data_IF_445641431821
#
_entry.id   IF_445641431821
#
_cell.length_a   1.000
_cell.length_b   1.000
_cell.length_c   1.000
_cell.angle_alpha   90.00
_cell.angle_beta   90.00
_cell.angle_gamma   90.00
#
_symmetry.space_group_name_H-M   'P 1'
#
loop_
_entity.id
_entity.type
_entity.pdbx_description
1 polymer ?
#
# COMPACT_ATOMS: atom_id res chain seq x y z
N UNK A 1 50.20 9.41 -25.32
CA UNK A 1 48.97 8.62 -25.88
C UNK A 1 47.85 8.16 -24.70
N UNK A 2 48.53 7.92 -23.02
CA UNK A 2 47.99 8.20 -22.08
C UNK A 2 46.83 9.24 -21.58
N UNK A 3 47.12 10.46 -21.84
CA UNK A 3 46.14 11.37 -21.80
C UNK A 3 44.68 11.35 -22.62
N UNK A 4 44.96 10.63 -23.82
CA UNK A 4 43.87 10.45 -24.55
C UNK A 4 42.73 9.65 -24.13
N UNK A 5 43.63 8.45 -23.84
CA UNK A 5 42.61 7.30 -23.81
C UNK A 5 41.97 7.36 -21.90
N UNK A 6 42.35 8.70 -21.17
CA UNK A 6 41.91 8.44 -20.29
C UNK A 6 40.85 9.62 -20.14
N UNK A 7 40.69 10.46 -20.88
CA UNK A 7 39.62 11.66 -21.47
C UNK A 7 38.53 10.60 -22.27
N UNK A 8 38.91 9.65 -23.25
CA UNK A 8 37.83 8.34 -23.34
C UNK A 8 37.05 7.76 -22.80
N UNK A 9 37.74 7.29 -21.71
CA UNK A 9 37.60 6.88 -20.49
C UNK A 9 36.58 7.42 -19.25
N UNK A 10 36.66 9.07 -19.38
CA UNK A 10 35.91 9.59 -18.73
C UNK A 10 34.58 9.99 -19.43
N UNK A 11 35.07 9.91 -20.51
CA UNK A 11 33.73 10.74 -21.59
C UNK A 11 32.49 9.18 -21.58
N UNK A 12 32.78 7.91 -21.94
CA UNK A 12 32.15 6.66 -21.51
C UNK A 12 31.81 6.42 -20.37
N UNK A 13 32.24 6.71 -19.16
CA UNK A 13 31.87 6.42 -17.72
C UNK A 13 30.67 7.77 -17.33
N UNK A 14 31.06 8.91 -17.77
CA UNK A 14 29.70 10.08 -17.83
C UNK A 14 28.85 9.34 -18.94
N UNK A 15 28.68 9.06 -20.03
CA UNK A 15 28.05 8.96 -20.74
C UNK A 15 26.94 8.01 -20.44
N UNK A 16 27.39 6.48 -19.83
CA UNK A 16 26.95 5.35 -19.22
C UNK A 16 26.23 5.43 -17.88
N UNK A 17 26.98 6.76 -16.85
CA UNK A 17 26.01 7.16 -15.77
C UNK A 17 25.05 7.72 -16.25
N UNK A 18 25.01 8.66 -16.98
CA UNK A 18 23.85 9.30 -17.44
C UNK A 18 22.77 8.81 -18.06
N UNK A 19 23.30 7.19 -18.94
CA UNK A 19 21.94 6.12 -19.75
C UNK A 19 21.41 5.73 -18.21
N UNK A 20 22.34 5.50 -17.30
CA UNK A 20 21.81 5.00 -16.02
C UNK A 20 20.53 5.39 -15.24
N UNK A 21 20.20 6.62 -15.66
CA UNK A 21 19.18 7.53 -14.88
C UNK A 21 17.88 7.35 -16.39
N UNK A 22 18.06 6.25 -16.47
CA UNK A 22 17.16 5.80 -17.49
C UNK A 22 15.46 5.44 -16.41
N UNK A 23 14.62 6.00 -15.98
CA UNK A 23 13.66 6.38 -15.70
C UNK A 23 12.84 5.23 -14.65
N UNK A 24 13.46 5.11 -13.73
CA UNK A 24 12.94 4.47 -12.73
C UNK A 24 11.41 4.88 -12.36
N UNK A 25 10.80 4.71 -13.61
CA UNK A 25 9.31 4.83 -12.61
C UNK A 25 8.71 3.98 -11.05
N UNK A 26 9.35 4.47 -10.32
CA UNK A 26 8.65 4.00 -9.05
C UNK A 26 7.92 4.63 -8.26
N UNK A 27 7.19 4.55 -7.87
CA UNK A 27 5.74 5.48 -6.90
C UNK A 27 6.02 6.95 -7.43
N UNK A 28 4.42 7.59 -7.02
CA UNK A 28 4.31 9.00 -7.16
C UNK A 28 5.31 10.02 -6.33
N UNK A 29 6.80 9.93 -6.53
CA UNK A 29 7.85 10.64 -5.61
C UNK A 29 7.55 12.17 -6.48
N UNK A 30 7.22 13.03 -5.69
CA UNK A 30 7.36 14.26 -5.87
C UNK A 30 8.20 14.96 -5.30
N UNK A 31 9.19 16.42 -5.91
CA UNK A 31 10.07 16.93 -5.21
C UNK A 31 9.01 17.53 -4.86
N UNK A 32 9.96 18.42 -3.59
CA UNK A 32 9.34 19.67 -2.65
C UNK A 32 8.56 19.72 -2.13
N UNK A 33 7.46 20.13 -1.09
CA UNK A 33 6.78 19.84 -0.07
C UNK A 33 5.13 19.28 -0.87
N UNK A 34 4.83 19.02 0.14
CA UNK A 34 3.22 18.13 -0.01
C UNK A 34 2.38 19.39 -0.80
N UNK A 35 1.37 18.97 -1.81
CA UNK A 35 0.53 20.36 -2.14
C UNK A 35 -0.42 20.79 -0.95
N UNK A 36 -0.90 21.83 -0.75
CA UNK A 36 -2.12 22.27 -0.40
C UNK A 36 -3.47 22.12 -0.75
N UNK A 37 -4.35 20.85 0.12
CA UNK A 37 -5.30 20.58 -1.01
C UNK A 37 -6.28 20.96 0.30
N UNK A 38 -7.18 21.44 0.34
CA UNK A 38 -8.46 22.52 0.65
C UNK A 38 -8.99 21.58 1.40
N UNK A 39 -9.10 21.20 3.04
CA UNK A 39 -10.13 20.38 3.39
C UNK A 39 -11.78 20.66 3.18
N UNK A 40 -12.50 20.00 2.75
CA UNK A 40 -14.12 20.20 3.02
C UNK A 40 -14.63 20.71 4.43
N UNK A 41 -15.33 21.88 3.73
CA UNK A 41 -15.78 22.68 5.25
C UNK A 41 -17.02 22.51 5.84
N UNK A 42 -17.62 22.40 6.99
CA UNK A 42 -18.28 21.95 7.62
C UNK A 42 -18.65 20.38 7.26
N UNK A 43 -17.53 19.27 7.70
CA UNK A 43 -16.99 18.07 6.96
C UNK A 43 -17.73 17.90 8.69
N UNK A 44 -18.52 16.46 8.55
CA UNK A 44 -18.75 16.00 9.59
C UNK A 44 -18.38 14.31 9.95
N UNK A 45 -16.92 13.88 10.78
CA UNK A 45 -17.01 12.36 10.93
C UNK A 45 -17.51 11.85 10.70
N UNK A 46 -18.87 12.00 11.32
CA UNK A 46 -19.67 10.74 12.03
C UNK A 46 -20.85 10.20 10.56
N UNK A 47 -20.56 11.16 9.37
CA UNK A 47 -21.25 10.87 8.24
C UNK A 47 -20.72 10.35 7.47
N UNK A 48 -19.40 10.80 7.40
CA UNK A 48 -18.37 9.83 6.54
C UNK A 48 -18.22 7.76 7.14
N UNK A 49 -18.44 7.94 8.25
CA UNK A 49 -18.07 6.71 8.49
C UNK A 49 -18.72 5.60 7.75
N UNK A 50 -18.62 4.30 7.74
CA UNK A 50 -18.81 3.04 7.20
C UNK A 50 -17.87 2.78 5.76
N UNK A 51 -18.49 2.18 5.05
CA UNK A 51 -17.88 1.83 3.66
C UNK A 51 -17.85 2.57 2.57
N UNK A 52 -16.65 2.69 1.99
CA UNK A 52 -16.25 3.39 0.69
C UNK A 52 -15.84 2.34 -0.24
N UNK A 53 -16.01 2.48 -1.21
CA UNK A 53 -15.55 1.57 -2.76
C UNK A 53 -14.59 2.64 -3.29
N UNK A 54 -13.61 2.26 -3.59
CA UNK A 54 -12.87 3.15 -4.25
C UNK A 54 -12.47 3.08 -6.09
N UNK A 55 -12.69 4.14 -6.42
CA UNK A 55 -13.22 3.90 -7.84
C UNK A 55 -12.20 4.41 -8.64
N UNK A 56 -11.43 5.10 -8.17
CA UNK A 56 -9.90 5.54 -9.10
C UNK A 56 -8.56 6.17 -7.48
N UNK A 57 -8.21 5.58 -8.01
CA UNK A 57 -6.82 5.88 -6.84
C UNK A 57 -5.50 6.25 -7.60
N UNK A 58 -4.78 7.30 -7.74
CA UNK A 58 -3.39 6.95 -7.66
C UNK A 58 -1.99 6.00 -7.62
N UNK A 59 -1.47 5.54 -8.22
CA UNK A 59 -0.49 4.14 -8.59
C UNK A 59 -1.50 2.66 -7.82
N UNK A 60 -2.19 2.62 -8.17
CA UNK A 60 -3.11 1.19 -7.78
C UNK A 60 -3.34 0.47 -9.05
N UNK A 61 -2.60 -1.22 -8.68
CA UNK A 61 -2.94 -2.17 -9.33
C UNK A 61 -4.18 -2.74 -9.16
N UNK A 62 -4.13 -2.85 -7.68
CA UNK A 62 -5.28 -3.80 -7.15
C UNK A 62 -6.70 -3.26 -7.55
N UNK A 63 -7.45 -4.78 -7.28
CA UNK A 63 -8.78 -4.66 -7.44
C UNK A 63 -9.70 -4.70 -6.57
N UNK A 64 -11.30 -4.64 -6.18
CA UNK A 64 -11.73 -4.63 -5.27
C UNK A 64 -11.72 -3.88 -4.66
N UNK A 65 -11.04 -2.54 -4.25
CA UNK A 65 -10.64 -1.84 -3.11
C UNK A 65 -11.29 -1.42 -2.06
N UNK A 66 -11.66 -1.48 -1.53
CA UNK A 66 -12.82 -0.31 -0.33
C UNK A 66 -11.70 -0.32 1.37
N UNK A 67 -12.18 1.14 1.87
CA UNK A 67 -12.39 1.74 2.88
C UNK A 67 -13.33 1.55 3.97
N UNK A 68 -13.01 0.51 5.07
CA UNK A 68 -13.91 0.88 6.19
C UNK A 68 -13.43 1.57 7.39
N UNK A 69 -14.54 2.29 7.20
CA UNK A 69 -13.85 4.00 7.98
C UNK A 69 -14.67 3.40 9.53
N UNK A 70 -14.11 3.35 10.40
CA UNK A 70 -14.84 2.85 12.04
C UNK A 70 -14.56 3.59 13.14
N UNK A 71 -15.89 3.71 14.09
CA UNK A 71 -15.14 4.54 15.28
C UNK A 71 -13.86 4.04 16.21
N UNK A 72 -13.29 4.62 16.53
CA UNK A 72 -12.52 4.48 17.64
C UNK A 72 -13.22 4.78 19.18
N UNK A 73 -13.89 3.48 20.23
CA UNK A 73 -14.80 3.86 21.17
C UNK A 73 -13.90 4.46 22.32
N UNK A 74 -13.04 3.99 22.12
CA UNK A 74 -11.89 4.26 23.65
C UNK A 74 -11.04 5.51 23.08
N UNK A 75 -10.67 6.12 21.80
CA UNK A 75 -10.09 7.79 22.11
C UNK A 75 -10.81 8.25 21.26
N UNK A 76 -11.46 9.50 21.63
CA UNK A 76 -11.74 10.17 20.92
C UNK A 76 -11.48 11.17 19.87
N UNK A 77 -11.78 11.62 18.83
CA UNK A 77 -10.90 12.09 17.79
C UNK A 77 -10.51 10.98 16.91
N UNK A 78 -10.45 10.05 17.13
CA UNK A 78 -9.70 8.77 16.59
C UNK A 78 -10.49 7.72 15.90
N UNK A 79 -9.94 7.00 14.46
CA UNK A 79 -10.87 6.15 13.87
C UNK A 79 -10.13 4.95 13.35
N UNK A 80 -10.49 3.93 13.00
CA UNK A 80 -9.55 3.06 12.37
C UNK A 80 -10.08 3.30 10.90
N UNK A 81 -9.26 3.20 9.97
CA UNK A 81 -9.23 2.60 8.39
C UNK A 81 -8.81 1.44 8.18
N UNK A 82 -9.67 0.85 7.53
CA UNK A 82 -9.40 -0.83 6.98
C UNK A 82 -9.32 -0.24 5.50
N UNK A 83 -8.40 -0.93 4.94
CA UNK A 83 -8.09 -0.86 3.18
C UNK A 83 -8.44 -2.48 3.03
N UNK A 84 -9.35 -3.29 2.40
CA UNK A 84 -9.62 -4.27 2.22
C UNK A 84 -9.08 -4.33 0.65
N UNK A 85 -8.18 -5.22 -0.01
CA UNK A 85 -8.06 -5.08 -1.68
C UNK A 85 -7.31 -6.39 -1.99
N UNK A 86 -8.07 -6.95 -3.45
CA UNK A 86 -7.63 -7.93 -3.94
C UNK A 86 -6.32 -7.77 -4.63
N UNK A 87 -5.12 -8.16 -4.92
CA UNK A 87 -3.81 -8.19 -5.86
C UNK A 87 -4.64 -8.87 -7.14
N UNK A 88 -4.16 -8.52 -8.14
CA UNK A 88 -3.88 -8.69 -9.41
C UNK A 88 -3.22 -10.37 -9.35
N UNK A 89 -4.08 -11.31 -10.50
CA UNK A 89 -4.13 -12.24 -10.15
C UNK A 89 -2.45 -12.66 -10.53
N UNK A 90 -1.29 -12.78 -9.17
CA UNK A 90 0.28 -13.56 -9.60
C UNK A 90 0.04 -14.82 -9.87
N UNK A 91 -0.10 -15.23 -11.39
CA UNK A 91 0.22 -16.48 -12.19
C UNK A 91 0.31 -18.02 -11.82
N UNK A 92 -0.74 -18.51 -11.91
CA UNK A 92 -0.92 -20.48 -11.72
C UNK A 92 -1.36 -21.01 -10.99
N UNK A 93 -1.97 -20.10 -9.73
CA UNK A 93 -2.62 -20.74 -8.93
C UNK A 93 -3.86 -20.04 -8.64
N UNK A 94 -5.38 -20.59 -8.36
CA UNK A 94 -6.60 -20.15 -8.15
C UNK A 94 -6.76 -19.50 -6.57
N UNK A 95 -5.47 -18.92 -6.38
CA UNK A 95 -5.53 -18.24 -4.48
C UNK A 95 -6.03 -16.70 -4.67
N UNK A 96 -7.22 -16.54 -3.88
CA UNK A 96 -7.53 -14.80 -3.90
C UNK A 96 -6.93 -14.42 -2.80
N UNK A 97 -5.94 -14.19 -2.98
CA UNK A 97 -5.25 -13.18 -2.07
C UNK A 97 -5.62 -11.74 -1.45
N UNK A 98 -6.21 -11.57 -0.21
CA UNK A 98 -6.94 -10.60 -0.09
C UNK A 98 -6.06 -10.16 1.16
N UNK A 99 -5.71 -9.03 0.82
CA UNK A 99 -4.80 -8.15 1.67
C UNK A 99 -5.88 -7.10 2.76
N UNK A 100 -5.95 -7.20 3.47
CA UNK A 100 -6.33 -6.11 4.89
C UNK A 100 -5.54 -5.34 5.39
N UNK A 101 -5.45 -3.76 5.48
CA UNK A 101 -4.10 -3.07 6.10
C UNK A 101 -5.34 -2.15 7.31
N UNK A 102 -5.06 -2.17 8.34
CA UNK A 102 -5.90 -1.73 9.50
C UNK A 102 -4.75 -0.47 9.62
N UNK A 103 -5.24 1.21 9.78
CA UNK A 103 -4.75 2.23 9.94
C UNK A 103 -5.49 3.18 11.15
N UNK A 104 -4.78 3.98 11.54
CA UNK A 104 -5.06 5.13 12.55
C UNK A 104 -5.33 6.48 12.16
N UNK A 105 -6.59 6.87 11.94
CA UNK A 105 -7.12 7.90 11.65
C UNK A 105 -7.05 9.27 12.71
N UNK A 106 -6.38 9.85 13.11
CA UNK A 106 -6.94 10.84 14.19
C UNK A 106 -6.82 12.16 13.59
N UNK A 107 -8.17 13.08 14.11
CA UNK A 107 -8.69 14.26 13.70
C UNK A 107 -7.68 14.90 15.30
N UNK A 108 -6.60 16.01 14.26
CA UNK A 108 -5.69 16.44 14.91
C UNK A 108 -5.93 18.40 14.99
N UNK A 109 -7.44 18.39 14.49
CA UNK A 109 -8.01 20.03 14.43
C UNK A 109 -9.42 19.73 14.61
N UNK A 110 -10.02 19.91 15.88
CA UNK A 110 -11.80 19.83 15.48
C UNK A 110 -12.34 20.77 15.10
N UNK A 111 -11.67 22.51 14.83
CA UNK A 111 -12.54 23.17 13.65
C UNK A 111 -12.04 22.82 12.14
N UNK A 112 -11.50 21.79 11.83
CA UNK A 112 -11.27 21.54 10.53
C UNK A 112 -11.59 19.90 10.31
N UNK A 113 -11.97 19.24 10.89
CA UNK A 113 -12.05 17.68 10.73
C UNK A 113 -11.52 16.99 9.82
N UNK A 114 -12.16 17.55 8.88
CA UNK A 114 -11.57 17.32 7.56
C UNK A 114 -10.38 16.85 6.87
N UNK A 115 -9.40 17.47 8.13
CA UNK A 115 -7.80 17.30 7.87
C UNK A 115 -7.11 16.37 9.14
N UNK A 116 -7.12 15.41 9.00
CA UNK A 116 -6.89 14.18 9.93
C UNK A 116 -5.23 13.46 9.18
N UNK A 117 -4.47 13.16 10.42
CA UNK A 117 -3.49 12.48 9.97
C UNK A 117 -3.87 10.70 9.91
N UNK A 118 -2.97 9.64 9.02
CA UNK A 118 -3.65 8.75 8.58
C UNK A 118 -2.36 8.17 9.52
N UNK A 119 -1.72 6.82 9.95
CA UNK A 119 -0.62 5.86 9.96
C UNK A 119 -1.27 4.23 10.30
N UNK A 120 -0.59 3.89 8.93
CA UNK A 120 -0.72 2.43 9.29
C UNK A 120 0.93 1.96 9.47
N UNK A 121 0.37 0.79 10.53
CA UNK A 121 1.59 0.22 11.39
C UNK A 121 2.90 -0.27 10.43
N UNK A 122 3.13 -0.43 9.68
CA UNK A 122 4.19 -0.36 8.34
C UNK A 122 4.82 0.63 7.66
N UNK A 123 4.15 2.17 8.01
CA UNK A 123 5.12 3.37 7.09
C UNK A 123 6.21 3.46 8.35
N UNK A 124 7.05 3.04 7.69
CA UNK A 124 8.82 3.44 7.88
C UNK A 124 8.68 4.69 8.32
N UNK A 125 8.00 5.48 7.48
CA UNK A 125 8.42 7.13 6.75
C UNK A 125 7.45 7.87 7.97
N UNK A 126 6.29 6.91 9.05
CA UNK A 126 5.94 7.84 9.96
C UNK A 126 4.15 8.37 8.98
N UNK A 127 3.74 9.22 9.72
CA UNK A 127 2.18 9.65 9.71
C UNK A 127 2.14 10.19 7.95
N UNK A 128 0.80 10.27 7.73
CA UNK A 128 0.79 11.22 6.17
C UNK A 128 -0.54 11.83 6.56
N UNK A 129 -0.89 12.97 5.77
CA UNK A 129 -1.89 13.98 5.58
C UNK A 129 -2.75 13.48 5.35
N UNK A 130 -4.18 12.83 5.70
CA UNK A 130 -5.42 12.62 5.40
C UNK A 130 -6.47 13.46 5.54
N UNK A 131 -6.75 14.04 3.91
CA UNK A 131 -7.93 15.20 3.47
C UNK A 131 -8.72 15.00 2.82
N UNK A 132 -10.01 14.96 3.44
CA UNK A 132 -11.34 14.88 2.60
C UNK A 132 -11.62 16.30 2.44
N UNK A 133 -11.59 16.84 0.55
CA UNK A 133 -11.78 17.68 0.11
C UNK A 133 -12.71 18.19 -0.35
N UNK A 134 -13.31 16.77 -0.76
CA UNK A 134 -15.13 17.22 -0.65
C UNK A 134 -15.82 15.77 -0.71
N UNK A 135 -16.76 16.00 -0.09
CA UNK A 135 -17.89 14.41 -0.06
C UNK A 135 -19.68 15.22 -0.12
N UNK A 136 -20.62 14.39 -0.39
CA UNK A 136 -22.10 14.47 -0.18
C UNK A 136 -22.25 13.47 0.29
N UNK A 137 -21.12 12.42 1.52
CA UNK A 137 -21.44 11.53 2.54
C UNK A 137 -22.25 10.31 1.79
N UNK A 138 -23.22 10.04 1.31
CA UNK A 138 -24.18 9.44 0.31
C UNK A 138 -23.74 8.82 -0.93
N UNK A 139 -22.80 9.50 -1.35
CA UNK A 139 -22.82 9.22 -3.06
C UNK A 139 -21.12 9.28 -3.16
N UNK A 140 -20.50 10.02 -3.40
CA UNK A 140 -19.28 10.41 -3.17
C UNK A 140 -18.24 10.69 -2.31
N UNK A 141 -16.75 10.66 -2.19
CA UNK A 141 -15.80 11.45 -1.74
C UNK A 141 -14.53 11.61 -2.54
N UNK A 142 -13.55 12.71 -2.20
CA UNK A 142 -12.63 12.59 -2.70
C UNK A 142 -11.84 12.65 -1.27
N UNK A 143 -10.51 11.88 -1.46
CA UNK A 143 -10.08 12.22 -0.80
C UNK A 143 -8.24 12.20 -1.18
N UNK A 144 -7.55 13.23 -0.59
CA UNK A 144 -6.31 13.48 -0.61
C UNK A 144 -5.19 12.96 0.52
N UNK A 145 -3.73 11.66 0.36
CA UNK A 145 -2.89 12.23 1.54
C UNK A 145 -2.12 11.94 0.65
N UNK A 146 -1.32 12.89 1.74
CA UNK A 146 0.27 13.08 1.15
C UNK A 146 1.35 12.76 2.86
N UNK A 147 2.52 12.05 2.66
CA UNK A 147 3.53 11.64 3.23
C UNK A 147 4.99 12.77 2.87
N UNK A 148 5.42 13.69 3.53
CA UNK A 148 6.63 13.99 3.19
C UNK A 148 7.68 13.01 3.59
N UNK A 149 8.88 13.22 2.70
CA UNK A 149 10.11 12.20 2.83
C UNK A 149 11.09 12.95 2.65
N UNK A 150 12.62 12.68 3.04
CA UNK A 150 13.73 13.26 2.81
C UNK A 150 13.61 13.80 1.43
N UNK A 151 13.46 15.45 0.86
CA UNK A 151 13.93 15.65 -0.66
C UNK A 151 12.57 15.86 -1.28
N UNK A 152 11.41 15.28 -0.60
CA UNK A 152 10.42 15.45 -1.41
C UNK A 152 9.14 14.84 -0.67
N UNK A 153 7.71 14.31 -1.25
CA UNK A 153 6.77 13.96 -0.62
C UNK A 153 6.32 12.52 -1.86
N UNK A 154 5.70 11.95 -0.97
CA UNK A 154 4.85 10.80 -1.54
C UNK A 154 3.26 11.25 -1.41
N UNK A 155 2.34 11.40 -2.52
CA UNK A 155 0.83 11.82 -2.47
C UNK A 155 0.49 10.81 -3.01
N UNK A 156 -1.30 10.53 -3.10
CA UNK A 156 -2.03 9.89 -3.73
C UNK A 156 -3.55 10.54 -3.41
N UNK A 157 -4.37 10.62 -4.58
CA UNK A 157 -5.70 11.06 -4.46
C UNK A 157 -6.41 9.37 -4.67
N UNK A 158 -7.84 9.61 -4.04
CA UNK A 158 -8.67 8.22 -4.15
C UNK A 158 -9.88 9.00 -4.53
N UNK A 159 -10.20 8.40 -4.97
CA UNK A 159 -12.28 8.75 -5.34
C UNK A 159 -12.81 8.05 -4.92
N UNK A 160 -14.04 8.08 -3.96
CA UNK A 160 -14.78 6.73 -3.09
C UNK A 160 -16.24 7.01 -3.23
N UNK A 161 -16.81 5.86 -3.78
CA UNK A 161 -18.23 5.93 -4.16
C UNK A 161 -18.97 4.65 -2.92
N UNK A 162 -20.51 5.10 -2.78
CA UNK A 162 -20.89 4.37 -1.69
C UNK A 162 -21.24 3.17 -2.49
N UNK A 163 -21.22 3.44 -3.60
CA UNK A 163 -21.56 1.92 -4.77
C UNK A 163 -20.31 1.14 -5.21
N UNK A 164 -20.46 0.38 -6.32
CA UNK A 164 -19.66 -0.13 -6.53
C UNK A 164 -19.04 0.41 -8.08
N UNK A 165 -19.78 1.21 -8.44
CA UNK A 165 -19.56 2.40 -9.46
C UNK A 165 -19.52 3.74 -8.97
N UNK A 166 -19.07 5.02 -9.87
CA UNK A 166 -19.84 5.87 -9.81
C UNK A 166 -20.12 6.57 -11.02
N UNK A 167 -21.35 7.25 -11.13
CA UNK A 167 -21.59 8.31 -12.18
C UNK A 167 -20.31 9.50 -12.73
N UNK A 168 -20.33 9.20 -14.07
CA UNK A 168 -18.82 10.25 -14.81
C UNK A 168 -19.21 10.98 -14.36
N UNK A 169 -20.34 11.88 -13.84
CA UNK A 169 -20.74 13.52 -13.52
C UNK A 169 -19.80 14.22 -11.66
N UNK A 170 -19.90 13.05 -11.36
CA UNK A 170 -19.21 12.63 -10.12
C UNK A 170 -17.87 12.97 -9.97
N UNK A 171 -17.49 11.62 -11.39
CA UNK A 171 -16.03 11.54 -11.22
C UNK A 171 -15.13 13.04 -11.63
N UNK A 172 -15.71 13.26 -12.66
CA UNK A 172 -15.19 14.63 -13.31
C UNK A 172 -15.28 15.42 -12.51
N UNK A 173 -16.25 16.16 -11.64
CA UNK A 173 -16.61 16.64 -10.46
C UNK A 173 -15.07 16.72 -9.69
N UNK A 174 -15.33 15.90 -8.78
CA UNK A 174 -13.96 15.15 -8.17
C UNK A 174 -12.62 15.65 -8.98
N UNK A 175 -12.23 14.80 -10.27
CA UNK A 175 -11.28 15.41 -10.61
C UNK A 175 -11.02 16.48 -11.29
N UNK A 176 -12.01 17.67 -11.57
CA UNK A 176 -11.89 19.02 -11.91
C UNK A 176 -11.45 19.57 -10.30
N UNK A 177 -12.18 19.07 -8.99
CA UNK A 177 -11.92 20.35 -8.02
C UNK A 177 -10.30 19.79 -7.55
N UNK A 178 -9.88 18.18 -7.90
CA UNK A 178 -8.78 18.18 -7.39
C UNK A 178 -7.33 18.74 -8.41
N UNK A 179 -7.43 19.21 -9.67
CA UNK A 179 -6.87 19.49 -10.55
C UNK A 179 -6.68 20.85 -10.22
N UNK A 180 -7.75 22.05 -9.38
CA UNK A 180 -7.59 23.14 -8.55
C UNK A 180 -6.49 23.08 -7.77
N UNK A 181 -6.00 22.15 -7.16
CA UNK A 181 -4.85 22.22 -6.41
C UNK A 181 -3.60 21.53 -6.96
N UNK A 182 -3.27 21.88 -8.52
CA UNK A 182 -2.26 21.57 -8.77
C UNK A 182 -1.76 19.85 -8.59
N UNK A 183 -2.68 18.78 -8.32
CA UNK A 183 -2.40 17.66 -8.27
C UNK A 183 -3.50 16.71 -9.67
N UNK A 184 -2.03 16.29 -10.31
CA UNK A 184 -2.57 15.66 -11.47
C UNK A 184 -4.01 14.71 -11.62
N UNK A 185 -4.87 14.90 -11.96
CA UNK A 185 -6.31 13.89 -12.46
C UNK A 185 -6.49 13.28 -13.11
N UNK A 186 -4.94 13.00 -14.09
CA UNK A 186 -4.56 11.86 -14.80
C UNK A 186 -3.57 10.81 -14.28
N UNK A 187 -3.04 11.03 -13.14
CA UNK A 187 -2.19 9.86 -12.12
C UNK A 187 -3.05 9.05 -12.02
N UNK A 188 -4.13 8.90 -11.70
CA UNK A 188 -5.49 7.92 -11.37
C UNK A 188 -5.80 6.73 -12.21
N UNK A 189 -5.86 5.46 -11.92
CA UNK A 189 -6.26 4.28 -12.21
C UNK A 189 -7.61 4.27 -11.71
N UNK A 190 -8.56 3.53 -12.70
CA UNK A 190 -9.61 2.49 -12.19
C UNK A 190 -9.10 1.53 -11.53
N UNK A 191 -9.90 1.51 -10.66
CA UNK A 191 -10.09 0.28 -9.69
C UNK A 191 -11.09 -0.63 -10.25
N UNK A 192 -10.98 -2.08 -10.66
CA UNK A 192 -12.17 -2.92 -11.02
C UNK A 192 -12.55 -3.04 -9.60
N UNK A 193 -14.33 -2.96 -9.44
CA UNK A 193 -15.16 -3.62 -8.35
C UNK A 193 -15.97 -4.99 -9.20
N UNK A 194 -15.90 -5.33 -10.01
CA UNK A 194 -16.50 -5.98 -10.79
C UNK A 194 -16.03 -7.71 -10.13
N UNK A 195 -16.86 -8.28 -10.00
CA UNK A 195 -16.61 -9.97 -9.59
C UNK A 195 -16.01 -10.15 -8.00
N UNK A 196 -16.31 -9.10 -7.31
CA UNK A 196 -15.48 -9.02 -5.95
C UNK A 196 -16.45 -9.92 -5.03
N UNK A 197 -15.43 -10.34 -3.80
CA UNK A 197 -16.30 -11.03 -2.97
C UNK A 197 -17.33 -10.33 -2.43
N UNK A 198 -18.68 -10.75 -1.67
CA UNK A 198 -19.78 -9.90 -0.91
C UNK A 198 -18.80 -9.50 0.42
N UNK A 199 -19.28 -8.74 1.03
CA UNK A 199 -18.73 -7.95 2.53
C UNK A 199 -19.20 -9.71 3.74
N UNK A 200 -18.30 -9.70 4.20
CA UNK A 200 -18.52 -11.16 5.05
C UNK A 200 -17.83 -11.91 4.21
N UNK A 201 -18.13 -12.29 3.06
CA UNK A 201 -17.87 -13.77 2.79
C UNK A 201 -15.94 -14.33 3.05
N UNK A 202 -16.18 -15.44 4.13
CA UNK A 202 -14.35 -15.38 4.19
C UNK A 202 -13.45 -15.91 3.12
N UNK A 203 -12.59 -14.69 2.32
CA UNK A 203 -11.13 -14.67 1.59
C UNK A 203 -10.03 -15.77 3.04
N UNK A 204 -9.10 -16.23 2.99
CA UNK A 204 -8.08 -15.94 3.19
C UNK A 204 -7.52 -14.86 4.00
N UNK A 205 -7.77 -14.48 4.77
CA UNK A 205 -7.84 -13.14 5.38
C UNK A 205 -6.60 -13.08 6.16
N UNK A 206 -5.49 -12.48 4.99
CA UNK A 206 -4.50 -11.72 6.03
C UNK A 206 -4.75 -10.92 6.61
N UNK A 207 -5.07 -10.78 7.39
CA UNK A 207 -5.05 -9.57 8.80
C UNK A 207 -3.83 -9.04 9.17
N UNK A 208 -2.97 -7.86 8.91
CA UNK A 208 -1.87 -7.71 9.03
C UNK A 208 -2.52 -6.39 10.09
N UNK A 209 -2.82 -6.81 11.55
CA UNK A 209 -2.80 -6.12 12.71
C UNK A 209 -1.13 -5.64 13.17
N UNK A 210 -1.32 -4.21 14.39
CA UNK A 210 -0.13 -4.33 15.11
C UNK A 210 0.26 -5.12 15.99
N UNK A 211 -0.64 -6.27 16.22
CA UNK A 211 -0.85 -7.40 17.24
C UNK A 211 -0.14 -8.69 16.10
N UNK A 212 0.14 -9.11 15.29
CA UNK A 212 0.13 -10.07 14.59
C UNK A 212 1.85 -9.66 14.08
N UNK A 213 2.69 -8.74 14.72
CA UNK A 213 4.05 -9.21 15.07
C UNK A 213 4.75 -9.88 16.46
N UNK A 214 3.74 -9.59 17.50
CA UNK A 214 4.23 -9.88 18.52
C UNK A 214 4.50 -11.77 18.84
N UNK A 215 5.88 -11.53 19.20
CA UNK A 215 6.77 -13.46 19.50
C UNK A 215 6.12 -14.11 20.11
N UNK A 216 4.84 -13.74 21.11
CA UNK A 216 4.02 -15.05 21.57
C UNK A 216 2.78 -15.08 20.70
N UNK A 217 2.24 -14.45 19.26
CA UNK A 217 1.19 -14.72 18.73
C UNK A 217 2.09 -16.14 17.40
N UNK A 218 3.13 -15.74 17.23
CA UNK A 218 4.20 -16.36 16.27
C UNK A 218 3.77 -18.18 17.36
N UNK A 219 4.22 -18.24 18.64
CA UNK A 219 4.70 -19.21 18.98
C UNK A 219 2.98 -19.83 19.04
N UNK A 220 1.58 -19.26 18.93
CA UNK A 220 0.40 -20.06 19.08
C UNK A 220 0.14 -20.17 17.60
N UNK A 221 0.53 -19.61 16.74
CA UNK A 221 0.11 -20.00 15.15
C UNK A 221 0.56 -21.18 14.81
N UNK A 222 2.06 -21.35 15.37
CA UNK A 222 2.66 -22.40 15.14
C UNK A 222 2.19 -23.82 16.14
N UNK A 223 1.73 -23.44 17.07
CA UNK A 223 1.10 -24.36 18.18
C UNK A 223 -0.67 -24.57 17.52
N UNK A 224 -1.17 -24.21 17.08
CA UNK A 224 -2.72 -24.06 16.51
C UNK A 224 -2.18 -25.11 15.25
N UNK A 225 -1.40 -24.55 13.99
CA UNK A 225 -0.99 -25.20 13.00
C UNK A 225 -0.76 -26.62 13.32
N UNK A 226 0.23 -27.24 14.27
CA UNK A 226 0.17 -28.34 14.76
C UNK A 226 -0.81 -29.49 15.50
N UNK A 227 -1.68 -28.64 15.70
CA UNK A 227 -3.27 -30.00 15.92
C UNK A 227 -4.14 -29.96 14.82
N UNK A 228 -3.84 -29.83 13.51
CA UNK A 228 -4.68 -29.82 12.12
C UNK A 228 -3.27 -30.42 11.07
N UNK A 229 -3.43 -31.41 11.05
CA UNK A 229 -2.39 -32.00 9.56
C UNK A 229 -2.58 -33.59 10.39
N UNK A 230 -2.58 -34.89 10.32
CA UNK A 230 -2.50 -36.10 9.91
C UNK A 230 -1.23 -36.37 9.27
N UNK A 231 -0.48 -37.51 9.42
CA UNK A 231 0.45 -38.37 8.56
C UNK A 231 0.85 -37.69 7.97
N UNK A 232 1.26 -35.95 6.69
CA UNK A 232 1.84 -35.82 6.22
C UNK A 232 3.16 -35.43 6.95
N UNK A 233 3.45 -34.43 7.97
CA UNK A 233 3.84 -34.17 8.69
C UNK A 233 5.54 -34.54 9.26
N UNK A 234 5.48 -36.03 9.37
CA UNK A 234 6.82 -36.86 10.21
C UNK A 234 7.68 -36.94 9.47
N UNK A 235 7.39 -36.98 8.21
CA UNK A 235 7.68 -37.17 6.46
C UNK A 235 8.69 -35.27 6.54
N UNK A 236 8.06 -34.62 6.44
CA UNK A 236 8.63 -32.99 6.11
C UNK A 236 9.30 -32.62 7.49
N UNK A 237 9.07 -33.14 9.03
CA UNK A 237 9.91 -33.16 9.87
C UNK A 237 11.25 -33.43 10.44
N UNK A 238 10.75 -34.63 9.85
CA UNK A 238 12.08 -35.58 9.25
C UNK A 238 13.43 -35.23 8.40
N UNK A 239 12.70 -34.86 7.25
CA UNK A 239 13.42 -33.93 6.37
C UNK A 239 14.56 -32.60 6.86
N UNK A 240 13.13 -31.59 7.42
CA UNK A 240 13.72 -30.78 8.37
C UNK A 240 14.42 -30.62 8.97
N UNK A 241 14.50 -31.82 10.43
CA UNK A 241 15.60 -31.85 11.29
C UNK A 241 16.79 -32.13 10.78
N UNK A 242 16.83 -33.09 8.85
CA UNK A 242 17.92 -33.98 8.67
C UNK A 242 19.22 -32.67 8.07
N UNK A 243 17.91 -31.60 7.74
CA UNK A 243 18.79 -30.07 6.77
C UNK A 243 18.88 -29.63 8.34
N UNK A 244 18.61 -29.70 8.63
CA UNK A 244 18.78 -28.84 10.45
C UNK A 244 19.92 -29.28 10.93
N UNK A 245 20.08 -30.58 11.33
CA UNK A 245 21.38 -31.18 11.81
C UNK A 245 22.47 -30.93 10.47
N UNK A 246 22.21 -31.35 9.30
CA UNK A 246 23.31 -30.71 8.08
C UNK A 246 24.02 -29.30 8.29
N UNK A 247 23.02 -28.89 9.01
CA UNK A 247 23.73 -26.90 8.62
C UNK A 247 24.08 -26.81 9.90
N UNK A 248 24.12 -27.58 10.95
CA UNK A 248 24.78 -26.93 12.74
C UNK A 248 26.30 -27.65 12.90
N UNK A 249 26.77 -28.27 11.39
CA UNK A 249 28.14 -29.36 11.57
C UNK A 249 29.07 -28.12 10.66
N UNK A 250 28.68 -27.14 10.18
CA UNK A 250 29.68 -26.60 9.06
C UNK A 250 29.42 -24.68 9.46
N UNK A 251 30.35 -24.33 10.51
CA UNK A 251 30.23 -22.93 10.68
C UNK A 251 31.96 -22.35 9.86
N UNK A 252 31.74 -21.68 9.32
CA UNK A 252 32.88 -21.29 8.82
C UNK A 252 33.13 -21.65 7.59
N UNK A 253 32.30 -20.48 6.16
CA UNK A 253 33.04 -19.96 5.31
C UNK A 253 31.58 -19.29 4.62
N UNK A 254 31.80 -17.93 4.31
CA UNK A 254 30.81 -16.67 3.53
C UNK A 254 30.25 -17.65 2.69
N UNK A 255 29.16 -18.00 2.22
CA UNK A 255 28.45 -18.66 1.08
C UNK A 255 27.41 -17.56 0.45
N UNK A 256 28.17 -16.59 -0.85
CA UNK A 256 26.86 -15.74 -1.53
C UNK A 256 25.88 -17.23 -1.85
N UNK A 257 24.15 -16.55 -1.73
CA UNK A 257 23.68 -17.17 -2.79
C UNK A 257 23.07 -16.72 -4.08
N UNK A 258 23.34 -17.29 -4.65
CA UNK A 258 23.31 -17.46 -6.25
C UNK A 258 21.94 -17.16 -6.21
N UNK A 259 20.95 -16.17 -6.08
CA UNK A 259 19.51 -16.32 -6.20
C UNK A 259 19.36 -15.99 -8.05
N UNK A 260 18.98 -17.30 -8.14
CA UNK A 260 18.70 -17.34 -10.24
C UNK A 260 17.11 -16.44 -9.78
N UNK A 261 17.19 -15.41 -9.67
CA UNK A 261 15.63 -14.26 -9.91
C UNK A 261 16.42 -13.98 -10.69
N UNK A 262 15.89 -13.88 -12.56
CA UNK A 262 15.32 -12.87 -13.61
C UNK A 262 15.50 -10.87 -13.15
N UNK A 263 16.45 -10.42 -12.82
CA UNK A 263 16.58 -9.10 -12.47
C UNK A 263 15.20 -8.01 -12.99
N UNK A 264 14.41 -8.95 -13.83
CA UNK A 264 13.46 -7.99 -14.53
C UNK A 264 12.19 -8.25 -13.96
N UNK A 265 12.21 -9.27 -12.93
CA UNK A 265 11.11 -9.93 -12.52
C UNK A 265 10.93 -8.92 -10.75
N UNK A 266 11.77 -9.17 -10.60
CA UNK A 266 12.44 -8.19 -9.20
C UNK A 266 12.03 -6.62 -9.15
N UNK A 267 12.25 -6.91 -10.62
CA UNK A 267 12.11 -4.97 -10.55
C UNK A 267 10.99 -4.16 -10.76
N UNK A 268 9.65 -5.61 -11.61
CA UNK A 268 8.74 -5.87 -11.65
C UNK A 268 7.46 -5.68 -10.70
N UNK A 269 8.16 -6.41 -9.73
CA UNK A 269 7.16 -6.28 -8.46
C UNK A 269 7.33 -5.51 -7.18
N UNK A 270 8.24 -4.51 -7.28
CA UNK A 270 9.07 -3.22 -6.53
C UNK A 270 8.37 -2.39 -6.86
N UNK A 271 7.98 -1.84 -8.63
CA UNK A 271 7.92 -1.22 -8.94
C UNK A 271 5.60 -1.31 -8.94
N UNK A 272 4.91 -2.36 -8.36
CA UNK A 272 3.97 -2.40 -8.21
C UNK A 272 2.93 -2.17 -6.93
N UNK A 273 3.98 -2.09 -6.30
CA UNK A 273 3.90 -1.94 -4.58
C UNK A 273 3.28 -0.58 -4.18
N UNK A 274 1.41 -1.09 -3.85
CA UNK A 274 0.71 0.35 -3.70
C UNK A 274 1.13 1.23 -2.33
N UNK A 275 1.44 2.31 -2.54
CA UNK A 275 1.56 3.37 -1.67
C UNK A 275 0.62 3.48 -0.06
N UNK A 276 0.40 2.93 0.79
CA UNK A 276 -0.48 3.01 2.38
C UNK A 276 -0.12 4.07 2.91
N UNK A 277 -0.69 5.16 3.43
CA UNK A 277 -0.29 6.41 3.57
C UNK A 277 -0.06 6.24 4.96
#
# INVERSE_FOLDING_TARGET
MAFTTVRCLLAVAIASLVCLFGTVQGHTYKTGDCPTVEPMSGFQMKQFLGIWYVIQKTGTASTCVIYNITKNVETPDEYFIEQVSQKAPLSLAPIKHEYSYTGKLTVTDRDVPARMTVRFPLSVAGSAKFVVFMTDYDTYAGVFSCQKIPFGHRQSATLLSRTRDLDKIYVDKIRSRLAGFSVDPFDLSIVNQTGCPKEGEAGWNIHIDPDTFSTRNIANAFRKAGEAIGDGFEAAVNAGKKLYNKYRESDEEYATVEETTNPNRAERLVNQAEWLP
#
